data_IF_301495088949
#
_entry.id   IF_301495088949
#
_cell.length_a   1.000
_cell.length_b   1.000
_cell.length_c   1.000
_cell.angle_alpha   90.00
_cell.angle_beta   90.00
_cell.angle_gamma   90.00
#
_symmetry.space_group_name_H-M   'P 1'
#
loop_
_entity.id
_entity.type
_entity.pdbx_description
1 polymer ?
#
# COMPACT_ATOMS: atom_id res chain seq x y z
N UNK A 1 -26.42 -7.96 -21.76
CA UNK A 1 -25.64 -8.66 -20.29
C UNK A 1 -26.04 -7.57 -19.15
N UNK A 2 -27.16 -7.32 -18.09
CA UNK A 2 -27.37 -6.51 -17.18
C UNK A 2 -26.36 -7.18 -16.01
N UNK A 3 -25.01 -6.85 -15.85
CA UNK A 3 -24.41 -6.48 -15.06
C UNK A 3 -25.01 -6.24 -14.07
N UNK A 4 -25.32 -6.47 -13.08
CA UNK A 4 -25.54 -5.94 -11.81
C UNK A 4 -24.90 -5.07 -11.14
N UNK A 5 -25.30 -3.90 -11.06
CA UNK A 5 -24.04 -2.60 -10.39
C UNK A 5 -24.31 -3.46 -8.66
N UNK A 6 -23.33 -4.26 -8.21
CA UNK A 6 -22.83 -4.68 -7.11
C UNK A 6 -22.84 -3.61 -6.16
N UNK A 7 -23.71 -3.24 -5.70
CA UNK A 7 -23.08 -2.18 -4.71
C UNK A 7 -22.50 -2.80 -3.62
N UNK A 8 -20.77 -1.94 -4.13
CA UNK A 8 -19.86 -2.28 -2.88
C UNK A 8 -20.34 -2.03 -1.59
N UNK A 9 -20.02 -2.91 -0.80
CA UNK A 9 -20.71 -2.67 0.53
C UNK A 9 -19.41 -2.86 0.95
N UNK A 10 -18.89 -1.66 1.81
CA UNK A 10 -17.63 -1.21 2.18
C UNK A 10 -17.45 -0.96 3.64
N UNK A 11 -16.99 -1.92 4.65
CA UNK A 11 -17.44 -1.73 6.19
C UNK A 11 -16.64 -0.93 6.44
N UNK A 12 -17.41 0.20 7.36
CA UNK A 12 -16.60 1.60 7.48
C UNK A 12 -16.97 2.69 6.55
N UNK A 13 -17.34 2.86 5.33
CA UNK A 13 -17.60 3.43 4.35
C UNK A 13 -19.02 3.21 3.97
N UNK A 14 -19.60 2.56 3.21
CA UNK A 14 -20.92 2.64 3.00
C UNK A 14 -21.88 1.92 3.90
N UNK A 15 -21.30 0.73 4.53
CA UNK A 15 -21.98 0.24 5.74
C UNK A 15 -21.15 0.49 7.10
N UNK A 16 -21.81 -0.15 8.54
CA UNK A 16 -20.76 -0.14 9.37
C UNK A 16 -19.92 -0.64 9.42
N UNK A 17 -18.89 0.05 10.50
CA UNK A 17 -16.98 -0.43 10.33
C UNK A 17 -17.05 -1.15 11.64
N UNK A 18 -15.93 -1.96 12.00
CA UNK A 18 -16.03 -2.74 12.48
C UNK A 18 -15.29 -2.67 14.31
N UNK A 19 -15.33 -1.25 14.51
CA UNK A 19 -14.25 -0.67 15.12
C UNK A 19 -16.14 -0.82 16.43
N UNK A 20 -15.97 -2.54 17.21
CA UNK A 20 -16.87 -2.60 18.07
C UNK A 20 -16.74 -3.93 18.67
N UNK A 21 -17.36 -3.60 19.80
CA UNK A 21 -17.51 -5.46 20.81
C UNK A 21 -17.71 -6.48 19.87
N UNK A 22 -19.13 -6.31 19.02
CA UNK A 22 -20.12 -7.63 18.45
C UNK A 22 -20.27 -7.06 16.74
N UNK A 23 -20.15 -7.88 15.83
CA UNK A 23 -20.54 -7.73 14.42
C UNK A 23 -21.08 -8.82 13.76
N UNK A 24 -22.32 -8.52 12.95
CA UNK A 24 -22.38 -9.87 11.98
C UNK A 24 -21.96 -9.84 11.18
N UNK A 25 -21.64 -10.28 10.05
CA UNK A 25 -20.94 -10.64 9.22
C UNK A 25 -21.31 -11.83 8.12
N UNK A 26 -21.46 -11.06 6.75
CA UNK A 26 -21.12 -11.98 6.01
C UNK A 26 -20.13 -13.55 6.06
N UNK A 27 -20.57 -14.76 6.12
CA UNK A 27 -19.14 -15.75 5.93
C UNK A 27 -18.39 -15.68 4.74
N UNK A 28 -18.99 -14.92 3.20
CA UNK A 28 -18.57 -14.85 2.10
C UNK A 28 -17.62 -13.27 2.60
N UNK A 29 -18.01 -12.48 3.79
CA UNK A 29 -16.81 -11.30 3.91
C UNK A 29 -15.82 -11.20 4.62
N UNK A 30 -15.39 -12.71 5.00
CA UNK A 30 -14.68 -13.29 5.79
C UNK A 30 -13.65 -14.63 5.52
N UNK A 31 -12.04 -14.26 5.88
CA UNK A 31 -11.30 -15.17 5.84
C UNK A 31 -10.51 -15.92 6.58
N UNK A 32 -9.74 -16.95 6.40
CA UNK A 32 -9.23 -17.37 7.96
C UNK A 32 -7.86 -16.59 7.92
N UNK A 33 -7.52 -16.10 9.29
CA UNK A 33 -6.63 -15.63 10.00
C UNK A 33 -5.46 -16.08 9.87
N UNK A 34 -4.19 -15.27 9.11
CA UNK A 34 -2.97 -16.71 8.95
C UNK A 34 -2.03 -17.23 10.17
N UNK A 35 -1.59 -18.43 10.37
CA UNK A 35 -1.36 -19.54 11.50
C UNK A 35 -0.58 -18.61 11.85
N UNK A 36 -0.44 -18.29 13.47
CA UNK A 36 0.59 -17.60 14.27
C UNK A 36 0.97 -16.09 14.66
N UNK A 37 -0.81 -15.23 13.76
CA UNK A 37 -0.84 -13.93 14.14
C UNK A 37 -1.42 -13.94 15.19
N UNK A 38 -1.33 -12.69 15.81
CA UNK A 38 -2.46 -12.21 16.91
C UNK A 38 -3.15 -11.17 16.30
N UNK A 39 -4.50 -11.31 16.69
CA UNK A 39 -5.78 -10.48 16.34
C UNK A 39 -5.63 -9.07 15.73
N UNK A 40 -4.53 -8.65 16.58
CA UNK A 40 -4.09 -6.89 15.87
C UNK A 40 -3.04 -7.18 14.94
N UNK A 41 -2.39 -7.98 14.64
CA UNK A 41 -1.63 -8.77 13.62
C UNK A 41 -2.40 -8.57 12.05
N UNK A 42 -3.54 -9.88 12.12
CA UNK A 42 -4.41 -10.36 11.35
C UNK A 42 -5.19 -9.14 10.89
N UNK A 43 -5.83 -8.00 11.83
CA UNK A 43 -6.56 -6.97 11.28
C UNK A 43 -5.86 -6.18 10.52
N UNK A 44 -5.03 -5.85 9.90
CA UNK A 44 -4.01 -5.46 9.25
C UNK A 44 -4.26 -5.69 7.77
N UNK A 45 -4.50 -6.67 8.20
CA UNK A 45 -4.23 -7.66 6.20
C UNK A 45 -5.75 -6.90 5.68
N UNK A 46 -7.07 -7.18 6.08
CA UNK A 46 -7.89 -7.32 4.40
C UNK A 46 -7.83 -5.45 4.41
N UNK A 47 -7.42 -4.76 4.69
CA UNK A 47 -7.50 -3.50 4.10
C UNK A 47 -6.17 -3.36 3.12
N UNK A 48 -4.76 -3.05 4.04
CA UNK A 48 -3.82 -2.56 3.48
C UNK A 48 -2.99 -3.74 3.06
N UNK A 49 -2.85 -4.29 3.63
CA UNK A 49 -2.21 -5.96 3.04
C UNK A 49 -3.00 -6.50 1.83
N UNK A 50 -4.06 -7.16 1.56
CA UNK A 50 -4.86 -7.32 0.10
C UNK A 50 -4.94 -5.82 -0.48
N UNK A 51 -4.53 -4.62 -0.33
CA UNK A 51 -4.08 -3.47 -1.52
C UNK A 51 -3.03 -3.88 -1.98
N UNK A 52 -2.13 -4.24 -1.64
CA UNK A 52 -0.51 -3.78 -1.84
C UNK A 52 -0.70 -5.53 -2.10
N UNK A 53 -1.33 -6.41 -1.83
CA UNK A 53 -1.28 -7.79 -2.65
C UNK A 53 -1.99 -7.76 -4.10
N UNK A 54 -2.94 -7.31 -4.30
CA UNK A 54 -3.61 -6.90 -5.34
C UNK A 54 -3.07 -5.85 -6.03
N UNK A 55 -2.60 -5.13 -6.27
CA UNK A 55 -1.73 -4.22 -6.73
C UNK A 55 -0.46 -4.86 -7.36
N UNK A 56 0.42 -5.37 -6.30
CA UNK A 56 1.40 -6.37 -6.78
C UNK A 56 1.59 -7.15 -7.40
N UNK A 57 0.71 -8.76 -7.01
CA UNK A 57 0.65 -9.83 -7.38
C UNK A 57 -0.44 -9.98 -8.42
N UNK A 58 -1.86 -9.40 -8.28
CA UNK A 58 -3.05 -9.73 -8.98
C UNK A 58 -2.84 -9.20 -10.00
N UNK A 59 -2.81 -7.60 -10.33
CA UNK A 59 -2.81 -6.29 -11.05
C UNK A 59 -1.20 -6.33 -11.80
N UNK A 60 -0.33 -6.18 -11.01
CA UNK A 60 1.31 -6.03 -11.10
C UNK A 60 1.48 -7.36 -11.89
N UNK A 61 1.00 -8.35 -10.95
CA UNK A 61 2.18 -9.81 -12.03
C UNK A 61 3.38 -9.24 -11.85
N UNK A 62 3.93 -8.75 -10.59
CA UNK A 62 5.30 -8.46 -10.30
C UNK A 62 6.22 -9.94 -9.92
N UNK A 63 7.30 -10.14 -10.48
CA UNK A 63 8.01 -10.87 -10.51
C UNK A 63 9.84 -10.87 -9.83
N UNK A 64 10.66 -11.82 -9.23
CA UNK A 64 11.67 -11.79 -8.93
C UNK A 64 12.30 -11.02 -9.87
N UNK A 65 13.54 -9.82 -9.33
CA UNK A 65 14.41 -9.08 -10.55
C UNK A 65 13.50 -7.54 -10.46
N UNK A 66 12.12 -7.35 -10.53
CA UNK A 66 11.41 -6.27 -10.89
C UNK A 66 11.88 -5.05 -9.92
N UNK A 67 11.42 -4.12 -9.97
CA UNK A 67 11.93 -2.54 -9.00
C UNK A 67 10.67 -2.44 -8.79
N UNK A 68 10.54 -1.96 -7.64
CA UNK A 68 9.07 -1.15 -7.09
C UNK A 68 9.53 0.27 -6.19
N UNK A 69 8.66 1.20 -7.11
CA UNK A 69 8.46 2.30 -5.70
C UNK A 69 7.57 2.17 -4.76
N UNK A 70 7.94 2.42 -3.50
CA UNK A 70 6.30 2.71 -2.47
C UNK A 70 6.19 4.06 -1.92
N UNK A 71 5.68 4.68 -1.61
CA UNK A 71 5.27 6.04 -1.33
C UNK A 71 5.28 6.16 0.25
N UNK A 72 5.88 6.96 0.93
CA UNK A 72 5.45 7.35 2.57
C UNK A 72 5.53 5.87 2.86
N UNK A 73 5.08 5.78 4.11
CA UNK A 73 4.89 4.57 5.49
C UNK A 73 3.77 4.21 6.57
N UNK A 74 2.85 4.66 5.42
CA UNK A 74 1.59 3.62 5.65
C UNK A 74 1.57 2.45 5.31
N UNK A 75 0.16 1.78 6.07
CA UNK A 75 0.10 0.34 6.02
C UNK A 75 0.20 0.04 4.51
N UNK A 76 -0.05 0.37 3.52
CA UNK A 76 -0.16 -0.24 1.94
C UNK A 76 1.51 -0.97 1.81
N UNK A 77 2.30 0.80 1.98
CA UNK A 77 3.51 0.72 1.20
C UNK A 77 4.37 0.08 1.94
N UNK A 78 4.23 -0.28 3.59
CA UNK A 78 4.78 -0.99 4.43
C UNK A 78 4.71 -2.26 3.81
N UNK A 79 3.30 -3.29 3.66
CA UNK A 79 3.29 -4.50 3.33
C UNK A 79 3.61 -4.55 2.08
N UNK A 80 3.77 -3.68 0.61
CA UNK A 80 4.23 -3.73 -0.30
C UNK A 80 5.76 -3.83 -0.13
N UNK A 81 6.07 -3.37 0.11
CA UNK A 81 7.92 -3.29 0.59
C UNK A 81 7.99 -4.55 0.76
N UNK A 82 7.42 -4.93 2.23
CA UNK A 82 7.72 -6.80 2.70
C UNK A 82 7.57 -7.73 1.39
N UNK A 83 6.12 -7.53 0.99
CA UNK A 83 6.14 -8.28 0.01
C UNK A 83 7.13 -8.49 -1.15
N UNK A 84 7.28 -7.33 -1.75
CA UNK A 84 8.39 -7.24 -2.45
C UNK A 84 9.85 -7.87 -2.29
N UNK A 85 10.54 -7.48 -1.29
CA UNK A 85 11.96 -7.86 -0.61
C UNK A 85 11.25 -9.48 -0.73
N UNK A 86 10.79 -10.20 0.53
CA UNK A 86 10.01 -11.35 0.01
C UNK A 86 9.73 -12.38 -1.64
N UNK A 87 9.64 -11.08 -2.35
CA UNK A 87 9.55 -11.98 -3.56
C UNK A 87 11.06 -11.38 -4.66
N UNK A 88 12.17 -10.97 -3.63
CA UNK A 88 12.78 -10.82 -4.51
C UNK A 88 13.27 -9.55 -5.56
N UNK A 89 12.68 -8.56 -4.73
CA UNK A 89 12.46 -7.30 -5.80
C UNK A 89 12.95 -6.21 -5.59
N UNK A 90 13.65 -5.26 -6.13
CA UNK A 90 14.58 -4.58 -5.41
C UNK A 90 13.10 -2.80 -4.99
N UNK A 91 13.87 -2.22 -3.95
CA UNK A 91 12.39 -1.30 -3.33
C UNK A 91 13.05 -0.22 -3.29
N UNK A 92 12.50 1.33 -4.19
CA UNK A 92 12.68 2.05 -4.04
C UNK A 92 11.53 3.16 -2.64
N UNK A 93 11.67 3.52 -1.39
CA UNK A 93 10.87 4.15 -0.85
C UNK A 93 11.12 5.98 -0.65
N UNK A 94 9.95 6.31 -0.69
CA UNK A 94 10.12 8.25 -0.40
C UNK A 94 9.62 7.95 0.80
N UNK A 95 9.71 9.11 1.68
CA UNK A 95 9.73 9.51 3.01
C UNK A 95 9.51 10.75 3.46
N UNK A 96 8.96 11.93 4.23
CA UNK A 96 9.43 12.82 4.60
C UNK A 96 9.96 13.08 5.96
N UNK A 97 10.15 12.00 5.97
CA UNK A 97 11.32 12.30 7.54
C UNK A 97 12.46 11.22 7.09
N UNK A 98 13.78 11.84 7.53
CA UNK A 98 15.07 10.50 7.47
C UNK A 98 15.03 9.66 8.81
N UNK A 99 14.45 10.22 9.71
CA UNK A 99 14.22 8.93 10.94
C UNK A 99 13.14 7.84 10.12
N UNK A 100 12.28 8.20 9.49
CA UNK A 100 11.10 7.22 9.43
C UNK A 100 12.58 6.44 8.24
N UNK A 101 12.92 7.34 7.40
CA UNK A 101 14.26 6.80 6.27
C UNK A 101 14.71 5.55 6.71
N UNK A 102 15.48 5.36 8.28
CA UNK A 102 15.88 4.93 8.68
C UNK A 102 15.15 3.08 9.01
N UNK A 103 13.95 3.49 9.39
CA UNK A 103 13.15 2.39 9.84
C UNK A 103 12.59 1.70 8.29
N UNK A 104 12.37 2.27 7.12
CA UNK A 104 12.44 1.68 5.65
C UNK A 104 13.82 0.89 5.52
N UNK A 105 14.85 1.45 5.40
CA UNK A 105 16.06 0.50 5.56
C UNK A 105 16.05 -0.48 6.12
N UNK A 106 16.06 -0.23 7.52
CA UNK A 106 15.92 -1.59 8.38
C UNK A 106 14.53 -2.99 8.21
N UNK A 107 13.59 -2.15 7.37
CA UNK A 107 12.95 -3.60 6.81
C UNK A 107 12.90 -3.91 5.58
N UNK A 108 14.14 -3.38 4.45
CA UNK A 108 14.59 -3.73 3.15
C UNK A 108 14.84 -3.04 2.45
N UNK A 109 13.94 -1.68 2.67
CA UNK A 109 14.11 -0.42 1.34
C UNK A 109 15.57 -0.53 0.51
N UNK A 110 16.23 -0.61 -0.18
CA UNK A 110 17.25 -0.46 -0.71
C UNK A 110 17.65 0.87 -1.15
N UNK A 111 16.82 1.61 -1.21
CA UNK A 111 17.08 3.27 -1.74
C UNK A 111 15.81 4.47 -0.70
N UNK A 112 16.88 4.80 -0.33
CA UNK A 112 15.35 5.83 0.27
C UNK A 112 15.47 7.46 -0.14
N UNK A 113 14.53 8.07 -0.43
CA UNK A 113 14.39 9.47 -0.42
C UNK A 113 13.35 10.37 -0.13
N UNK A 114 14.10 11.39 0.52
CA UNK A 114 13.12 12.13 1.31
C UNK A 114 12.80 13.60 0.30
N UNK A 115 11.28 13.31 0.48
CA UNK A 115 10.54 14.24 -0.72
C UNK A 115 10.71 15.72 -0.41
N UNK A 116 10.79 15.45 1.03
CA UNK A 116 10.77 17.06 1.86
C UNK A 116 11.98 17.58 1.51
N UNK A 117 13.47 17.13 0.71
CA UNK A 117 14.15 17.51 0.51
C UNK A 117 14.76 17.61 -0.94
N UNK A 118 13.46 16.83 -1.67
CA UNK A 118 13.71 16.51 -3.17
C UNK A 118 12.62 16.96 -4.15
N UNK A 119 12.50 17.87 -4.41
CA UNK A 119 11.39 18.52 -5.30
C UNK A 119 11.23 17.79 -6.51
N UNK A 120 12.49 17.39 -7.17
CA UNK A 120 12.42 16.80 -8.16
C UNK A 120 13.03 14.49 -7.80
N UNK A 121 12.10 13.82 -7.23
CA UNK A 121 12.21 12.87 -6.83
C UNK A 121 11.73 12.02 -7.38
N UNK A 122 10.92 12.39 -8.50
CA UNK A 122 10.49 11.36 -9.57
C UNK A 122 11.81 10.91 -10.73
N UNK A 123 12.79 11.94 -10.65
CA UNK A 123 13.40 11.67 -11.38
C UNK A 123 14.95 11.32 -10.74
N UNK A 124 14.85 11.93 -9.06
CA UNK A 124 16.24 10.86 -8.06
C UNK A 124 15.73 9.03 -8.30
N UNK A 125 14.23 8.70 -8.40
CA UNK A 125 13.94 7.46 -8.13
C UNK A 125 14.44 7.16 -9.38
N UNK A 126 14.16 7.33 -11.03
CA UNK A 126 14.78 7.31 -12.04
C UNK A 126 15.85 6.72 -12.05
N UNK A 127 17.06 7.42 -11.49
CA UNK A 127 18.45 7.73 -11.33
C UNK A 127 18.71 6.32 -10.44
N UNK A 128 18.43 6.27 -9.46
CA UNK A 128 18.99 5.22 -8.23
C UNK A 128 18.51 3.92 -9.12
N UNK A 129 17.51 3.77 -9.53
CA UNK A 129 16.99 2.47 -10.17
C UNK A 129 17.24 2.28 -11.13
N UNK A 130 18.51 2.85 -12.03
CA UNK A 130 18.98 2.74 -13.33
C UNK A 130 18.20 3.21 -14.41
N UNK A 131 16.99 3.69 -14.35
CA UNK A 131 16.26 3.74 -15.48
C UNK A 131 14.80 4.04 -15.86
N UNK A 132 14.78 3.35 -14.19
CA UNK A 132 12.90 3.55 -13.49
C UNK A 132 12.50 2.20 -12.95
N UNK A 133 11.65 2.18 -12.10
CA UNK A 133 10.45 1.56 -11.64
C UNK A 133 9.89 0.78 -12.67
N UNK A 134 9.73 -0.69 -12.43
CA UNK A 134 8.96 -1.83 -13.30
C UNK A 134 7.48 -0.97 -12.08
N UNK A 135 7.31 -1.33 -10.71
CA UNK A 135 6.31 -0.90 -10.06
C UNK A 135 6.19 0.31 -9.23
N UNK A 136 5.26 1.04 -9.59
CA UNK A 136 4.80 2.10 -8.84
C UNK A 136 3.45 1.47 -7.68
N UNK A 137 3.72 2.15 -6.47
CA UNK A 137 2.35 2.29 -5.29
C UNK A 137 2.41 3.43 -4.96
N UNK A 138 0.98 4.35 -5.85
CA UNK A 138 0.70 6.14 -6.13
C UNK A 138 -0.31 5.95 -4.59
N UNK A 139 -0.06 6.35 -3.35
CA UNK A 139 -0.70 6.84 -2.60
C UNK A 139 -1.23 8.36 -2.37
N UNK A 140 -0.39 8.86 -2.95
CA UNK A 140 -0.27 10.54 -3.14
C UNK A 140 -2.23 10.91 -4.23
N UNK A 141 -2.09 10.56 -4.84
CA UNK A 141 -2.59 10.40 -6.39
C UNK A 141 -2.39 11.98 -7.14
N UNK A 142 -2.61 13.20 -6.76
CA UNK A 142 -3.13 14.78 -7.51
C UNK A 142 -1.67 15.23 -7.23
N UNK A 143 -0.83 15.27 -6.10
CA UNK A 143 0.46 15.33 -5.77
C UNK A 143 1.50 14.43 -6.21
N UNK A 144 1.53 13.14 -6.68
CA UNK A 144 2.66 12.45 -6.58
C UNK A 144 2.33 11.99 -8.11
N UNK A 145 1.19 11.98 -8.53
CA UNK A 145 1.06 11.35 -10.15
C UNK A 145 1.98 11.65 -11.03
N UNK A 146 2.28 12.73 -10.99
CA UNK A 146 3.44 13.46 -11.98
C UNK A 146 4.83 12.69 -12.28
N UNK A 147 5.35 12.64 -10.54
CA UNK A 147 6.53 11.99 -9.91
C UNK A 147 6.36 10.58 -10.13
N UNK A 148 5.58 9.74 -10.33
CA UNK A 148 5.36 8.24 -10.51
C UNK A 148 5.75 8.26 -12.17
N UNK A 149 4.80 8.94 -12.80
CA UNK A 149 4.92 8.48 -13.94
C UNK A 149 6.38 8.84 -14.58
N UNK A 150 7.33 9.71 -13.89
CA UNK A 150 8.20 9.95 -14.07
C UNK A 150 9.51 8.84 -13.94
N UNK A 151 9.38 8.76 -13.23
CA UNK A 151 9.46 7.07 -11.95
C UNK A 151 9.47 6.05 -12.42
N UNK A 152 8.51 5.68 -13.34
CA UNK A 152 8.45 4.38 -13.97
C UNK A 152 9.16 4.03 -15.34
N UNK A 153 9.35 3.06 -15.71
CA UNK A 153 10.20 2.29 -16.62
C UNK A 153 9.26 2.68 -17.84
N UNK A 154 9.68 1.95 -18.41
CA UNK A 154 8.93 1.84 -20.04
C UNK A 154 8.00 0.68 -20.18
N UNK A 155 6.83 0.54 -20.20
CA UNK A 155 5.96 -0.68 -19.57
C UNK A 155 5.91 -0.74 -18.06
N UNK A 156 6.10 -0.11 -17.46
CA UNK A 156 6.17 0.20 -15.82
C UNK A 156 4.40 0.33 -15.97
N UNK A 157 4.21 -0.22 -14.35
CA UNK A 157 3.09 -0.09 -13.86
C UNK A 157 2.32 0.48 -12.95
N UNK A 158 1.96 1.42 -12.71
CA UNK A 158 1.25 2.54 -11.50
C UNK A 158 0.09 2.28 -10.76
N UNK A 159 0.37 1.80 -9.51
CA UNK A 159 -0.85 1.46 -8.96
C UNK A 159 -1.50 2.70 -7.85
N UNK A 160 -2.63 3.53 -8.68
CA UNK A 160 -3.64 4.27 -7.76
C UNK A 160 -4.45 3.60 -6.73
N UNK A 161 -3.84 3.95 -5.53
CA UNK A 161 -4.31 3.44 -4.27
C UNK A 161 -4.54 4.85 -3.63
N UNK A 162 -4.40 5.57 -3.51
CA UNK A 162 -4.90 6.91 -2.81
C UNK A 162 -4.78 8.28 -3.28
N UNK A 163 -5.36 9.07 -2.93
CA UNK A 163 -5.82 10.79 -2.57
C UNK A 163 -5.06 11.52 -1.71
N UNK A 164 -4.03 11.04 -1.01
CA UNK A 164 -3.80 11.76 -0.05
C UNK A 164 -2.97 13.07 -0.01
N UNK A 165 -2.64 13.53 -1.66
CA UNK A 165 -2.40 15.07 -1.90
C UNK A 165 -2.46 15.30 -2.78
N UNK A 166 -4.29 15.14 -2.92
CA UNK A 166 -5.34 15.26 -4.12
C UNK A 166 -5.92 14.72 -4.67
N UNK A 167 -7.23 14.85 -4.99
CA UNK A 167 -7.91 14.20 -5.89
C UNK A 167 -7.89 14.64 -7.28
N UNK A 168 -6.84 15.25 -7.77
CA UNK A 168 -7.04 16.16 -9.68
C UNK A 168 -5.18 15.99 -9.64
N UNK A 169 -4.75 15.47 -10.44
CA UNK A 169 -3.11 15.91 -11.06
C UNK A 169 -3.52 16.60 -12.38
N UNK A 170 -1.97 17.22 -12.69
CA UNK A 170 -2.01 18.11 -14.05
C UNK A 170 -0.86 16.63 -14.28
N UNK A 171 -0.26 15.75 -15.40
CA UNK A 171 0.08 14.87 -16.04
C UNK A 171 0.60 15.49 -17.05
N UNK A 172 2.14 14.74 -17.30
CA UNK A 172 2.44 15.07 -18.86
C UNK A 172 1.60 13.38 -19.10
N UNK A 173 0.63 14.00 -20.24
CA UNK A 173 0.15 12.74 -21.10
C UNK A 173 0.97 12.04 -21.98
N UNK A 174 1.77 12.58 -23.02
CA UNK A 174 2.88 12.60 -23.96
C UNK A 174 4.07 11.23 -23.05
N UNK A 175 4.30 11.65 -21.76
CA UNK A 175 5.28 10.32 -21.31
C UNK A 175 4.44 9.09 -20.80
N UNK A 176 2.89 8.91 -20.66
CA UNK A 176 2.29 7.92 -19.87
C UNK A 176 2.20 7.31 -21.78
N UNK A 177 2.02 7.50 -22.99
CA UNK A 177 2.05 7.06 -24.32
C UNK A 177 3.19 6.76 -24.45
N UNK A 178 4.41 7.77 -24.45
CA UNK A 178 5.67 7.14 -24.79
C UNK A 178 6.62 5.86 -24.24
N UNK A 179 5.86 5.87 -22.94
CA UNK A 179 6.69 4.79 -21.80
C UNK A 179 5.57 3.83 -22.17
N UNK A 180 4.60 3.61 -22.20
CA UNK A 180 3.25 2.99 -22.77
C UNK A 180 3.06 2.15 -21.33
N UNK A 181 2.87 3.22 -20.41
CA UNK A 181 2.34 3.07 -18.95
C UNK A 181 1.17 2.40 -19.02
N UNK A 182 1.00 1.51 -17.82
CA UNK A 182 -0.31 1.25 -17.36
C UNK A 182 -0.64 1.65 -15.80
N UNK A 183 -1.65 2.27 -16.26
CA UNK A 183 -1.89 3.25 -14.58
C UNK A 183 -3.16 2.37 -14.62
N UNK A 184 -3.56 1.88 -13.15
CA UNK A 184 -4.67 1.40 -12.41
C UNK A 184 -5.39 1.37 -11.16
N UNK A 185 -6.62 1.88 -11.47
CA UNK A 185 -6.98 1.77 -9.80
C UNK A 185 -7.25 0.59 -8.96
N UNK A 186 -6.64 0.73 -7.59
CA UNK A 186 -6.76 -0.41 -6.97
C UNK A 186 -7.43 0.14 -5.82
N UNK A 187 -8.49 -0.90 -5.89
CA UNK A 187 -9.32 -0.80 -4.12
C UNK A 187 -9.68 -2.26 -3.30
N UNK A 188 -8.43 -1.91 -2.61
CA UNK A 188 -8.54 -3.40 -1.68
C UNK A 188 -8.39 -4.68 -2.21
N UNK A 189 -9.34 -5.67 -2.33
CA UNK A 189 -9.38 -6.81 -3.10
C UNK A 189 -10.48 -7.66 -2.41
N UNK A 190 -10.52 -9.11 -2.88
CA UNK A 190 -12.01 -10.03 -3.02
C UNK A 190 -11.34 -11.16 -1.87
N UNK A 191 -12.05 -11.45 -1.44
CA UNK A 191 -11.77 -12.87 -0.10
C UNK A 191 -10.65 -13.74 -0.67
N UNK A 192 -10.98 -14.35 -2.15
CA UNK A 192 -10.44 -15.32 -2.66
C UNK A 192 -8.38 -14.84 -2.61
N UNK A 193 -8.68 -13.59 -3.31
CA UNK A 193 -7.03 -12.73 -2.97
C UNK A 193 -6.69 -12.99 -1.84
N UNK A 194 -7.54 -12.56 -0.61
CA UNK A 194 -6.82 -12.48 0.57
C UNK A 194 -6.56 -13.69 1.44
N UNK A 195 -7.55 -15.33 0.95
CA UNK A 195 -7.02 -16.17 0.46
C UNK A 195 -5.93 -16.50 0.51
N UNK A 196 -5.11 -16.45 -0.48
CA UNK A 196 -4.00 -16.59 -1.32
C UNK A 196 -2.76 -16.03 -0.80
N UNK A 197 -2.70 -14.39 -0.08
CA UNK A 197 -2.30 -13.60 0.26
C UNK A 197 -2.28 -14.03 2.10
N UNK A 198 -2.92 -14.71 2.35
CA UNK A 198 -3.02 -15.39 3.42
C UNK A 198 -1.66 -16.66 3.48
N UNK A 199 -1.64 -17.58 2.42
CA UNK A 199 -0.89 -18.17 2.38
C UNK A 199 0.09 -17.79 2.33
N UNK A 200 0.58 -16.83 1.26
CA UNK A 200 1.83 -16.17 0.90
C UNK A 200 2.70 -15.81 2.31
N UNK A 201 1.98 -14.78 3.02
CA UNK A 201 2.22 -14.32 4.51
C UNK A 201 3.07 -15.24 5.26
N UNK A 202 1.95 -16.84 5.66
CA UNK A 202 2.26 -17.49 6.16
C UNK A 202 3.73 -18.41 5.79
N UNK A 203 4.18 -18.25 4.36
CA UNK A 203 5.25 -19.10 4.16
C UNK A 203 6.11 -18.12 4.12
N UNK A 204 5.96 -16.64 3.86
CA UNK A 204 7.27 -15.59 3.10
C UNK A 204 7.45 -15.26 4.36
N UNK A 205 7.24 -15.57 6.01
CA UNK A 205 7.71 -14.96 7.13
C UNK A 205 7.22 -13.39 7.48
N UNK A 206 6.21 -12.79 6.61
CA UNK A 206 5.82 -11.23 6.76
C UNK A 206 4.83 -11.52 8.03
N UNK A 207 5.60 -10.12 8.40
CA UNK A 207 4.84 -9.36 9.81
C UNK A 207 4.40 -8.33 9.64
N UNK A 208 3.15 -7.92 10.20
CA UNK A 208 2.80 -6.36 10.28
C UNK A 208 4.15 -5.87 11.07
N UNK A 209 3.78 -4.44 10.25
CA UNK A 209 4.64 -3.62 11.60
C UNK A 209 3.35 -2.44 12.20
N UNK A 210 2.84 -3.11 13.34
CA UNK A 210 2.50 -2.17 14.28
C UNK A 210 2.60 -0.97 14.84
N UNK A 211 2.80 0.15 14.93
CA UNK A 211 3.24 1.74 15.19
C UNK A 211 2.80 1.45 16.58
N UNK A 212 1.64 1.50 16.76
CA UNK A 212 0.77 1.55 17.99
C UNK A 212 -0.42 0.65 18.14
N UNK A 213 -1.05 0.46 19.46
CA UNK A 213 -2.20 -0.26 19.95
C UNK A 213 -2.92 0.54 20.76
N UNK A 214 -4.33 0.63 20.66
CA UNK A 214 -5.26 1.64 21.38
C UNK A 214 -6.18 0.90 22.28
N UNK A 215 -7.01 1.20 23.56
CA UNK A 215 -7.77 0.05 23.59
C UNK A 215 -8.89 1.42 22.51
N UNK A 216 -10.21 0.14 22.45
CA UNK A 216 -11.32 0.69 22.05
C UNK A 216 -12.12 2.25 21.94
N UNK A 217 -11.86 2.37 23.54
CA UNK A 217 -12.30 3.55 24.34
C UNK A 217 -11.58 4.62 24.26
N UNK A 218 -10.28 4.63 23.70
CA UNK A 218 -8.96 5.53 22.88
C UNK A 218 -9.40 5.88 21.44
N UNK A 219 -10.31 5.53 21.08
CA UNK A 219 -10.18 5.72 19.55
C UNK A 219 -10.32 6.94 19.41
N UNK A 220 -10.57 7.81 19.87
CA UNK A 220 -10.56 9.27 19.08
C UNK A 220 -8.99 9.72 18.76
N UNK A 221 -8.11 8.95 19.77
CA UNK A 221 -6.82 9.55 20.61
C UNK A 221 -5.74 8.65 19.05
N UNK A 222 -6.43 7.25 19.01
CA UNK A 222 -6.26 6.79 17.51
C UNK A 222 -6.07 7.47 16.20
N UNK A 223 -7.12 8.11 16.08
CA UNK A 223 -7.83 8.86 14.87
C UNK A 223 -6.81 10.26 15.02
N UNK A 224 -6.61 11.09 16.23
CA UNK A 224 -5.77 12.00 15.90
C UNK A 224 -4.29 11.55 15.66
N UNK A 225 -4.15 10.41 16.42
CA UNK A 225 -2.72 10.07 16.31
C UNK A 225 -2.33 9.64 14.59
N UNK A 226 -3.52 9.18 13.65
CA UNK A 226 -3.30 8.95 12.45
C UNK A 226 -3.50 9.78 11.59
N UNK A 227 -4.31 10.81 11.97
CA UNK A 227 -4.24 12.28 11.36
C UNK A 227 -3.11 12.95 11.16
N UNK A 228 -2.29 12.84 12.33
CA UNK A 228 -1.22 13.49 12.39
C UNK A 228 0.16 13.10 11.58
N UNK A 229 0.02 11.97 10.86
CA UNK A 229 0.62 11.25 10.01
C UNK A 229 2.31 10.69 10.08
N UNK A 230 2.36 10.68 12.00
CA UNK A 230 3.34 10.23 12.69
C UNK A 230 3.46 8.87 12.71
N UNK A 231 2.69 8.14 12.62
CA UNK A 231 2.31 6.61 12.73
C UNK A 231 3.34 6.09 11.24
N UNK A 232 3.79 5.11 11.72
CA UNK A 232 5.03 4.10 10.92
C UNK A 232 4.39 2.30 10.82
N UNK A 233 3.77 2.30 9.34
CA UNK A 233 2.98 0.80 9.38
C UNK A 233 1.19 1.27 9.79
N UNK A 234 1.10 0.45 10.86
CA UNK A 234 -0.40 0.38 11.26
C UNK A 234 -0.58 0.93 12.39
N UNK A 235 -2.20 1.43 12.83
CA UNK A 235 -2.81 1.33 13.96
C UNK A 235 -3.69 0.35 14.07
N UNK A 236 -3.58 -0.03 15.56
CA UNK A 236 -4.62 -0.81 15.60
C UNK A 236 -5.39 -0.70 17.27
N UNK A 237 -6.71 -1.41 17.43
CA UNK A 237 -7.33 -1.10 18.38
C UNK A 237 -8.08 -2.44 18.78
N UNK A 238 -7.87 -2.48 20.16
CA UNK A 238 -8.11 -3.66 21.15
C UNK A 238 -9.18 -3.72 21.51
N UNK A 239 -10.33 -4.46 21.56
CA UNK A 239 -11.70 -4.86 22.43
C UNK A 239 -11.88 -5.38 23.33
#
# INVERSE_FOLDING_TARGET
>A
RHRSERTRAITGDSIDGCAREYAVLSENAVTRMPKGFTYAEAATLPCAGLTAWQALMVRGQMQAGDSLLVQGTGGVSIFALQIAKAAGVSVVATTSSNAKGERLRAIGADHIINYSEDENWGDTVRKVSGGGVDHVIDIGGGATLQHSIIAATTSGQISLVGILGGVSAKVNVPMIFSKQLQVHGVAVGSAAMQDSMVRAVENGGIKPVIDANYDLSEIAAAFSYQASAKHFGKITLSI
#
